data_IF_345947120501
#
_entry.id   IF_345947120501
#
_cell.length_a   1.000
_cell.length_b   1.000
_cell.length_c   1.000
_cell.angle_alpha   90.00
_cell.angle_beta   90.00
_cell.angle_gamma   90.00
#
_symmetry.space_group_name_H-M   'P 1'
#
loop_
_entity.id
_entity.type
_entity.pdbx_description
1 polymer ?
#
# COMPACT_ATOMS: atom_id res chain seq x y z
N UNK A 1 -1.60 -18.23 72.44
CA UNK A 1 -1.92 -18.75 71.45
C UNK A 1 -2.18 -17.83 70.37
N UNK A 2 -1.62 -17.43 69.22
CA UNK A 2 -1.68 -18.02 67.77
C UNK A 2 -2.80 -17.65 66.92
N UNK A 3 -3.23 -17.25 65.88
CA UNK A 3 -2.21 -16.97 64.93
C UNK A 3 -2.45 -15.88 63.89
N UNK A 4 -1.29 -15.22 63.14
CA UNK A 4 -1.13 -14.25 62.36
C UNK A 4 -1.54 -15.33 61.12
N UNK A 5 -2.68 -14.14 60.04
CA UNK A 5 -2.28 -14.27 58.57
C UNK A 5 -2.68 -13.52 57.73
N UNK A 6 -1.66 -12.43 57.26
CA UNK A 6 -2.38 -11.49 55.76
C UNK A 6 -2.60 -12.47 54.78
N UNK A 7 -3.41 -12.53 54.07
CA UNK A 7 -3.32 -12.32 52.94
C UNK A 7 -3.80 -11.57 51.67
N UNK A 8 -2.93 -10.07 51.34
CA UNK A 8 -3.40 -9.70 49.68
C UNK A 8 -3.45 -10.56 48.63
N UNK A 9 -4.74 -10.92 47.98
CA UNK A 9 -4.85 -11.25 47.34
C UNK A 9 -4.41 -10.07 46.45
N UNK A 10 -3.61 -10.27 45.46
CA UNK A 10 -2.83 -9.88 44.42
C UNK A 10 -3.44 -10.88 42.96
N UNK A 11 -4.44 -10.16 42.42
CA UNK A 11 -5.12 -10.42 41.28
C UNK A 11 -4.01 -10.23 40.55
N UNK A 12 -3.10 -10.70 39.83
CA UNK A 12 -2.66 -10.78 38.48
C UNK A 12 -3.38 -9.90 37.26
N UNK A 13 -2.99 -9.04 36.79
CA UNK A 13 -3.41 -8.11 35.99
C UNK A 13 -2.99 -8.63 35.13
N UNK A 14 -3.69 -10.12 34.51
CA UNK A 14 -3.42 -10.20 32.82
C UNK A 14 -3.54 -9.42 32.39
N UNK A 15 -2.61 -8.18 31.74
CA UNK A 15 -2.95 -7.13 30.71
C UNK A 15 -2.97 -8.37 29.38
N UNK A 16 -4.52 -8.88 28.88
CA UNK A 16 -4.96 -9.02 27.90
C UNK A 16 -4.02 -8.54 26.55
N UNK A 17 -2.87 -8.25 25.73
CA UNK A 17 -3.10 -7.45 24.36
C UNK A 17 -4.10 -7.65 23.43
N UNK A 18 -4.94 -6.57 23.26
CA UNK A 18 -6.14 -7.21 22.27
C UNK A 18 -5.46 -7.54 21.23
N UNK A 19 -5.62 -8.69 20.96
CA UNK A 19 -5.81 -9.82 19.27
C UNK A 19 -4.86 -8.81 18.64
N UNK A 20 -3.62 -8.79 18.27
CA UNK A 20 -2.47 -8.30 17.41
C UNK A 20 -2.47 -9.08 16.29
N UNK A 21 -2.85 -10.30 16.08
CA UNK A 21 -2.79 -11.42 15.04
C UNK A 21 -3.93 -11.12 14.25
N UNK A 22 -3.14 -11.21 12.46
CA UNK A 22 -4.07 -11.74 11.49
C UNK A 22 -4.93 -12.45 11.67
N UNK A 23 -6.19 -13.13 11.69
CA UNK A 23 -6.57 -14.43 11.83
C UNK A 23 -5.89 -15.16 10.33
N UNK A 24 -5.79 -17.32 10.84
CA UNK A 24 -5.02 -17.40 10.15
C UNK A 24 -5.42 -17.89 8.37
N UNK A 25 -7.07 -17.50 8.70
CA UNK A 25 -7.84 -18.16 7.73
C UNK A 25 -8.29 -16.39 6.76
N UNK A 26 -7.67 -15.44 7.23
CA UNK A 26 -8.14 -13.99 7.02
C UNK A 26 -7.73 -13.75 5.47
N UNK A 27 -6.76 -14.52 5.18
CA UNK A 27 -5.95 -14.09 4.19
C UNK A 27 -6.56 -15.02 2.85
N UNK A 28 -6.32 -16.65 3.14
CA UNK A 28 -6.87 -17.39 2.49
C UNK A 28 -7.72 -18.06 1.23
N UNK A 29 -9.04 -17.78 2.23
CA UNK A 29 -10.22 -17.39 1.17
C UNK A 29 -10.54 -16.15 -0.30
N UNK A 30 -9.88 -15.39 0.30
CA UNK A 30 -10.18 -14.36 -0.26
C UNK A 30 -8.85 -14.04 -1.78
N UNK A 31 -7.89 -14.20 -1.14
CA UNK A 31 -6.51 -14.46 -1.96
C UNK A 31 -6.82 -15.57 -2.99
N UNK A 32 -7.59 -16.98 -2.48
CA UNK A 32 -7.51 -18.31 -3.26
C UNK A 32 -8.57 -18.13 -4.24
N UNK A 33 -9.74 -16.94 -4.28
CA UNK A 33 -10.43 -16.79 -4.64
C UNK A 33 -9.85 -15.79 -6.14
N UNK A 34 -8.54 -15.02 -5.86
CA UNK A 34 -8.75 -14.20 -7.02
C UNK A 34 -6.92 -15.29 -7.56
N UNK A 35 -6.75 -15.94 -6.44
CA UNK A 35 -5.76 -16.87 -7.24
C UNK A 35 -6.01 -18.03 -8.56
N UNK A 36 -7.02 -18.27 -8.60
CA UNK A 36 -7.58 -18.77 -9.58
C UNK A 36 -7.96 -18.50 -11.05
N UNK A 37 -7.07 -17.35 -11.92
CA UNK A 37 -7.47 -17.16 -12.88
C UNK A 37 -5.93 -16.31 -12.93
N UNK A 38 -4.28 -16.92 -13.89
CA UNK A 38 -3.54 -16.35 -13.99
C UNK A 38 -2.45 -15.54 -13.28
N UNK A 39 -2.81 -16.30 -12.07
CA UNK A 39 -1.71 -15.24 -11.24
C UNK A 39 -0.40 -15.54 -10.96
N UNK A 40 0.83 -15.02 -11.77
CA UNK A 40 2.03 -15.12 -11.97
C UNK A 40 2.86 -15.69 -10.39
N UNK A 41 3.88 -16.12 -10.18
CA UNK A 41 4.71 -16.64 -8.96
C UNK A 41 4.83 -15.30 -8.32
N UNK A 42 4.57 -15.37 -6.66
CA UNK A 42 4.46 -14.20 -5.97
C UNK A 42 6.09 -14.24 -5.59
N UNK A 43 6.40 -12.66 -5.41
CA UNK A 43 8.32 -12.51 -5.77
C UNK A 43 8.09 -11.19 -4.51
N UNK A 44 9.78 -11.33 -3.93
CA UNK A 44 9.67 -10.23 -3.17
C UNK A 44 9.77 -8.28 -3.95
N UNK A 45 10.63 -8.38 -5.10
CA UNK A 45 10.67 -7.19 -5.57
C UNK A 45 10.66 -7.75 -7.10
N UNK A 46 9.53 -7.12 -7.17
CA UNK A 46 9.20 -6.90 -9.27
C UNK A 46 9.62 -6.04 -9.88
N UNK A 47 10.04 -5.58 -10.83
CA UNK A 47 10.46 -4.67 -11.74
C UNK A 47 9.92 -4.91 -12.99
N UNK A 48 9.45 -4.21 -13.68
CA UNK A 48 8.94 -3.58 -14.76
C UNK A 48 9.72 -2.65 -15.75
N UNK A 49 10.36 -2.59 -16.61
CA UNK A 49 11.33 -1.35 -17.31
C UNK A 49 10.86 -1.35 -19.02
N UNK A 50 9.69 -1.48 -19.20
CA UNK A 50 8.98 -1.87 -21.06
C UNK A 50 8.76 -0.61 -21.59
N UNK A 51 9.58 0.61 -22.03
CA UNK A 51 9.29 1.76 -22.67
C UNK A 51 8.73 1.64 -23.82
N UNK A 52 8.14 0.54 -24.47
CA UNK A 52 7.37 0.41 -25.60
C UNK A 52 6.25 -0.52 -25.64
N UNK A 53 5.72 -1.15 -24.28
CA UNK A 53 5.01 -2.28 -24.27
C UNK A 53 4.01 -1.77 -23.28
N UNK A 54 2.85 -2.20 -23.23
CA UNK A 54 1.82 -1.97 -22.12
C UNK A 54 2.09 -3.04 -20.79
N UNK A 55 1.82 -2.47 -19.99
CA UNK A 55 2.00 -3.75 -18.71
C UNK A 55 0.94 -3.32 -17.96
N UNK A 56 0.15 -5.03 -18.20
CA UNK A 56 -0.91 -4.96 -17.69
C UNK A 56 -1.40 -6.73 -17.27
N UNK A 57 -1.88 -7.03 -16.23
CA UNK A 57 -2.20 -8.13 -15.46
C UNK A 57 -2.03 -8.10 -13.71
N UNK A 58 -2.37 -8.80 -13.11
CA UNK A 58 -2.50 -9.06 -11.57
C UNK A 58 -1.05 -9.61 -11.58
N UNK A 59 -0.17 -8.95 -10.49
CA UNK A 59 0.96 -9.23 -9.72
C UNK A 59 0.82 -9.40 -8.46
N UNK A 60 1.60 -10.55 -8.22
CA UNK A 60 1.55 -10.60 -6.24
C UNK A 60 3.41 -10.46 -5.85
N UNK A 61 3.07 -9.82 -5.07
CA UNK A 61 4.35 -9.45 -4.23
C UNK A 61 3.96 -9.75 -2.66
N UNK A 62 5.46 -10.08 -2.02
CA UNK A 62 5.43 -10.33 -0.60
C UNK A 62 6.28 -9.68 0.26
N UNK A 63 6.39 -9.69 1.42
CA UNK A 63 7.79 -9.36 2.42
C UNK A 63 8.21 -10.39 2.88
N UNK A 64 7.38 -11.54 2.75
CA UNK A 64 7.81 -12.80 3.23
C UNK A 64 8.36 -12.96 1.90
N UNK A 65 8.42 -13.25 1.21
CA UNK A 65 8.69 -13.75 -0.54
C UNK A 65 10.36 -13.74 -0.32
N UNK A 66 10.92 -14.71 -1.18
CA UNK A 66 12.48 -15.09 -1.43
C UNK A 66 12.46 -14.05 -2.57
N UNK A 67 14.01 -13.46 -2.77
CA UNK A 67 14.28 -12.90 -4.05
C UNK A 67 14.62 -13.80 -5.05
N UNK A 68 14.11 -13.69 -5.92
CA UNK A 68 14.07 -14.16 -7.07
C UNK A 68 15.18 -14.37 -8.14
N UNK A 69 16.01 -15.01 -8.09
CA UNK A 69 17.85 -15.06 -9.47
C UNK A 69 17.35 -16.02 -9.64
N UNK A 70 18.00 -16.24 -11.11
CA UNK A 70 17.60 -14.75 -11.75
C UNK A 70 16.35 -14.00 -11.77
N UNK A 71 15.61 -12.61 -11.82
CA UNK A 71 14.43 -11.73 -11.99
C UNK A 71 13.44 -12.45 -12.72
N UNK A 72 12.50 -12.48 -12.51
CA UNK A 72 11.35 -12.89 -13.66
C UNK A 72 11.30 -12.36 -14.42
N UNK A 73 11.03 -10.56 -14.42
CA UNK A 73 10.84 -9.24 -15.53
C UNK A 73 12.58 -9.00 -15.59
N UNK A 74 12.24 -7.52 -15.02
CA UNK A 74 13.76 -7.00 -15.55
C UNK A 74 14.13 -6.66 -13.84
N UNK A 75 16.14 -6.82 -13.97
CA UNK A 75 16.74 -6.27 -12.65
C UNK A 75 16.02 -5.29 -11.84
N UNK A 76 15.62 -5.45 -10.37
CA UNK A 76 15.24 -4.48 -9.44
C UNK A 76 16.28 -3.25 -9.29
N UNK A 77 16.50 -2.38 -8.88
CA UNK A 77 17.08 -0.80 -8.83
C UNK A 77 17.59 -1.20 -7.36
N UNK A 78 19.09 -1.05 -7.13
CA UNK A 78 19.76 -1.82 -6.04
C UNK A 78 18.60 -0.84 -4.78
N UNK A 79 18.54 0.76 -4.71
CA UNK A 79 17.95 2.09 -4.20
C UNK A 79 16.69 1.37 -3.76
N UNK A 80 16.10 0.84 -4.59
CA UNK A 80 14.12 0.25 -4.06
C UNK A 80 14.67 -1.18 -3.56
N UNK A 81 15.13 -2.00 -3.71
CA UNK A 81 15.49 -3.27 -2.99
C UNK A 81 15.65 -3.22 -1.42
N UNK A 82 16.78 -2.02 -1.63
CA UNK A 82 17.50 -1.49 -0.19
C UNK A 82 16.54 -0.86 0.91
N UNK A 83 16.00 -0.22 0.55
CA UNK A 83 15.11 1.00 0.71
C UNK A 83 13.62 -0.05 1.28
N UNK A 84 12.97 -0.83 0.48
CA UNK A 84 11.59 -1.47 1.10
C UNK A 84 11.81 -2.84 1.26
N UNK A 85 10.81 -3.03 2.40
CA UNK A 85 10.77 -4.65 2.24
C UNK A 85 10.06 -5.38 1.47
N UNK A 86 9.00 -5.22 0.69
CA UNK A 86 8.92 -5.28 -1.18
C UNK A 86 8.69 -4.52 -1.85
N UNK A 87 8.65 -4.37 -3.01
CA UNK A 87 8.02 -3.75 -4.57
C UNK A 87 7.50 -4.30 -5.32
N UNK A 88 6.66 -3.36 -6.01
CA UNK A 88 5.94 -3.58 -7.57
C UNK A 88 6.51 -2.52 -8.10
N UNK A 89 7.41 -2.20 -9.36
CA UNK A 89 7.65 -1.18 -10.00
C UNK A 89 7.32 -1.56 -11.50
N UNK A 90 6.55 -0.33 -12.28
CA UNK A 90 6.21 -0.93 -13.69
C UNK A 90 6.29 0.67 -14.05
N UNK A 91 7.67 0.99 -15.33
CA UNK A 91 7.66 1.80 -15.84
C UNK A 91 7.67 1.76 -17.64
N UNK A 92 6.93 2.95 -18.15
CA UNK A 92 6.68 2.84 -19.56
C UNK A 92 6.99 4.35 -20.06
N UNK A 93 7.14 4.15 -21.18
CA UNK A 93 7.39 5.56 -21.76
C UNK A 93 6.17 6.02 -22.62
N UNK A 94 6.05 5.12 -23.85
CA UNK A 94 4.87 5.57 -24.69
C UNK A 94 3.65 4.72 -24.38
N UNK A 95 3.51 3.36 -23.63
CA UNK A 95 2.34 2.71 -23.21
C UNK A 95 1.46 2.95 -22.45
N UNK A 96 0.26 2.21 -21.42
CA UNK A 96 -0.68 2.65 -20.40
C UNK A 96 0.21 1.29 -19.68
N UNK A 97 -0.17 1.77 -18.44
CA UNK A 97 -0.44 0.86 -17.71
C UNK A 97 -1.09 0.79 -16.70
N UNK A 98 -1.62 -0.89 -16.35
CA UNK A 98 -2.66 -1.14 -15.82
C UNK A 98 -3.14 -2.81 -15.27
N UNK A 99 -2.73 -2.27 -13.91
CA UNK A 99 -2.07 -3.34 -12.97
C UNK A 99 -2.79 -3.36 -11.79
N UNK A 100 -3.47 -4.70 -11.82
CA UNK A 100 -3.80 -5.01 -10.28
C UNK A 100 -2.68 -5.97 -9.64
N UNK A 101 -1.63 -4.71 -8.38
CA UNK A 101 -0.90 -5.81 -7.42
C UNK A 101 -1.29 -6.05 -6.33
N UNK A 102 -1.49 -7.23 -5.94
CA UNK A 102 -1.88 -8.45 -4.64
C UNK A 102 -0.77 -8.41 -4.12
N UNK A 103 -0.91 -8.17 -2.32
CA UNK A 103 0.07 -7.96 -1.66
C UNK A 103 0.22 -9.27 -0.52
N UNK A 104 0.87 -9.94 -0.52
CA UNK A 104 1.14 -11.20 0.76
C UNK A 104 1.75 -9.99 1.58
N UNK A 105 0.91 -10.99 3.15
CA UNK A 105 1.31 -10.60 4.12
C UNK A 105 2.18 -11.66 4.73
N UNK A 106 3.47 -11.60 5.27
CA UNK A 106 3.64 -12.47 5.99
C UNK A 106 3.15 -12.82 7.28
N UNK A 107 3.05 -14.13 7.64
CA UNK A 107 2.77 -14.63 9.19
C UNK A 107 4.06 -13.77 10.11
N UNK A 108 3.43 -12.64 10.78
CA UNK A 108 4.75 -11.62 11.19
C UNK A 108 5.97 -12.58 11.54
N UNK A 109 7.09 -13.01 11.25
CA UNK A 109 8.25 -13.76 11.66
C UNK A 109 8.61 -13.32 12.65
N UNK A 110 8.31 -13.69 13.90
CA UNK A 110 8.82 -13.94 15.09
C UNK A 110 10.34 -14.15 15.26
N UNK A 111 11.39 -13.28 15.85
CA UNK A 111 12.66 -13.69 16.36
C UNK A 111 13.30 -13.70 15.47
N UNK A 112 13.89 -12.10 14.97
CA UNK A 112 15.12 -11.86 14.62
C UNK A 112 15.77 -10.82 15.81
N UNK A 113 16.68 -11.37 16.71
CA UNK A 113 16.86 -10.63 17.81
C UNK A 113 17.71 -9.68 17.39
N UNK A 114 16.99 -8.32 17.53
CA UNK A 114 18.04 -6.88 16.94
C UNK A 114 18.62 -7.28 18.33
N UNK A 115 20.04 -7.02 18.44
CA UNK A 115 21.06 -6.64 19.54
C UNK A 115 21.80 -5.09 19.44
N UNK A 116 21.34 -4.16 19.25
CA UNK A 116 21.94 -3.11 20.02
C UNK A 116 21.14 -1.73 20.54
N UNK A 117 21.44 -1.39 20.92
CA UNK A 117 21.36 0.09 21.25
C UNK A 117 21.41 1.21 20.99
N UNK A 118 20.80 2.31 19.79
CA UNK A 118 21.16 3.05 19.02
C UNK A 118 19.81 4.36 18.83
N UNK A 119 20.34 5.33 19.83
CA UNK A 119 20.52 7.11 19.55
C UNK A 119 19.12 7.18 18.86
N UNK A 120 18.55 8.80 19.19
CA UNK A 120 17.11 8.77 18.83
C UNK A 120 17.07 9.44 17.52
N UNK A 121 17.83 9.43 16.53
CA UNK A 121 17.50 10.23 15.17
C UNK A 121 17.62 8.97 13.78
N UNK A 122 17.12 7.85 14.84
CA UNK A 122 17.48 7.15 12.87
C UNK A 122 15.67 6.38 12.76
N UNK A 123 14.71 7.06 13.63
CA UNK A 123 13.33 6.96 13.26
C UNK A 123 12.43 6.71 11.58
N UNK A 124 13.56 7.77 11.36
CA UNK A 124 12.94 7.90 9.61
C UNK A 124 13.89 7.01 8.46
N UNK A 125 14.97 6.69 8.99
CA UNK A 125 15.99 5.80 7.97
C UNK A 125 15.24 4.57 8.71
N UNK A 126 14.77 4.05 9.37
CA UNK A 126 14.24 2.58 9.98
C UNK A 126 12.79 2.79 9.49
N UNK A 127 12.00 3.58 8.98
CA UNK A 127 10.63 3.38 8.61
C UNK A 127 10.88 2.82 7.25
N UNK A 128 11.76 3.67 7.07
CA UNK A 128 11.97 3.52 5.30
C UNK A 128 12.28 1.99 4.61
N UNK A 129 13.60 1.29 5.45
CA UNK A 129 13.52 0.39 4.86
C UNK A 129 12.56 -1.09 5.55
N UNK A 130 11.28 -0.27 5.88
CA UNK A 130 10.25 -1.33 6.31
C UNK A 130 8.82 -1.06 5.48
N UNK A 131 8.77 -0.77 4.25
CA UNK A 131 7.34 -0.21 3.63
C UNK A 131 7.00 -1.35 2.33
N UNK A 132 6.21 -1.72 2.29
CA UNK A 132 5.69 -1.72 1.06
C UNK A 132 5.63 -1.06 -0.11
N UNK A 133 6.59 -1.42 -1.38
CA UNK A 133 6.44 -0.23 -2.45
C UNK A 133 5.32 -0.65 -3.27
N UNK A 134 4.47 0.44 -4.10
CA UNK A 134 3.96 0.26 -5.28
C UNK A 134 3.92 0.99 -6.10
N UNK A 135 4.71 1.23 -7.48
CA UNK A 135 5.03 2.35 -8.51
C UNK A 135 4.48 1.95 -9.89
N UNK A 136 3.97 2.82 -10.10
CA UNK A 136 3.80 3.32 -11.82
C UNK A 136 4.13 4.60 -12.83
N UNK A 137 5.16 4.47 -13.53
CA UNK A 137 5.24 5.32 -14.13
C UNK A 137 4.98 5.69 -15.52
N UNK A 138 4.52 6.22 -16.15
CA UNK A 138 4.47 6.61 -17.56
C UNK A 138 5.27 8.13 -17.60
N UNK A 139 5.54 7.94 -19.15
CA UNK A 139 5.82 9.11 -19.78
C UNK A 139 4.46 9.90 -20.33
N UNK A 140 4.25 9.53 -21.38
CA UNK A 140 2.94 10.12 -22.30
C UNK A 140 1.57 9.18 -22.71
N UNK A 141 1.16 7.77 -21.58
CA UNK A 141 0.30 7.38 -21.00
C UNK A 141 -0.51 7.35 -20.15
N UNK A 142 -1.97 6.97 -19.88
CA UNK A 142 -2.16 6.23 -18.48
C UNK A 142 -1.66 5.46 -17.88
N UNK A 143 -1.63 5.64 -16.07
CA UNK A 143 -1.40 4.76 -15.03
C UNK A 143 -2.66 4.17 -14.16
N UNK A 144 -2.78 3.11 -14.10
CA UNK A 144 -3.71 2.23 -12.81
C UNK A 144 -3.27 1.47 -12.56
N UNK A 145 -3.36 1.94 -11.00
CA UNK A 145 -2.98 1.16 -10.42
C UNK A 145 -3.80 0.99 -9.37
N UNK A 146 -4.13 -0.81 -9.48
CA UNK A 146 -5.52 -1.03 -8.43
C UNK A 146 -4.60 -1.93 -7.26
N UNK A 147 -4.68 -2.00 -5.79
CA UNK A 147 -4.15 -2.59 -4.59
C UNK A 147 -5.66 -3.21 -3.82
N UNK A 148 -6.43 -4.25 -4.10
CA UNK A 148 -7.43 -4.69 -3.70
C UNK A 148 -7.46 -4.68 -1.93
N UNK A 149 -6.55 -5.43 -1.69
CA UNK A 149 -6.27 -5.50 -0.33
C UNK A 149 -4.60 -5.19 0.26
N UNK A 150 -4.57 -4.75 1.58
CA UNK A 150 -3.66 -4.96 2.16
C UNK A 150 -3.80 -5.32 3.52
N UNK A 151 -3.43 -5.65 4.44
CA UNK A 151 -3.14 -5.92 5.77
C UNK A 151 -2.07 -6.12 6.25
N UNK A 152 -1.41 -5.81 7.29
CA UNK A 152 0.08 -6.04 7.97
C UNK A 152 0.22 -4.60 8.80
N UNK A 153 1.64 -4.74 9.34
CA UNK A 153 2.17 -3.93 10.04
C UNK A 153 2.64 -2.97 9.47
N UNK A 154 3.62 -3.17 7.67
CA UNK A 154 4.22 -2.25 7.34
C UNK A 154 3.80 -1.16 6.24
N UNK A 155 4.09 0.04 6.22
CA UNK A 155 3.43 0.85 5.93
C UNK A 155 3.43 0.58 4.41
N UNK A 156 1.91 1.08 3.91
CA UNK A 156 2.03 0.78 1.93
C UNK A 156 2.44 1.92 1.60
N UNK A 157 3.40 2.32 0.22
CA UNK A 157 3.58 3.60 -0.63
C UNK A 157 3.30 3.25 -1.68
N UNK A 158 2.03 4.13 -2.37
CA UNK A 158 1.73 3.84 -3.71
C UNK A 158 2.55 5.28 -4.09
N UNK A 159 3.11 5.45 -5.22
CA UNK A 159 3.92 6.20 -6.18
C UNK A 159 3.27 5.99 -7.27
N UNK A 160 2.24 7.37 -8.00
CA UNK A 160 1.87 7.04 -9.69
C UNK A 160 2.24 8.39 -10.19
N UNK A 161 3.26 8.07 -11.38
CA UNK A 161 3.00 9.44 -12.18
C UNK A 161 3.23 9.09 -13.65
N UNK A 162 2.49 10.30 -14.13
CA UNK A 162 2.16 10.02 -15.68
C UNK A 162 3.06 12.06 -16.00
N UNK A 163 3.73 11.77 -17.15
CA UNK A 163 3.44 13.02 -17.92
C UNK A 163 2.30 13.56 -18.75
N UNK A 164 1.77 12.98 -19.34
CA UNK A 164 0.63 13.38 -20.30
C UNK A 164 -0.27 11.72 -20.27
N UNK A 165 -1.02 11.88 -19.68
CA UNK A 165 -2.52 10.53 -19.44
C UNK A 165 -2.89 10.65 -17.99
N UNK A 166 -3.71 9.69 -17.78
CA UNK A 166 -4.66 9.97 -16.59
C UNK A 166 -4.00 8.74 -15.46
N UNK A 167 -4.02 9.90 -13.90
CA UNK A 167 -3.55 8.63 -13.26
C UNK A 167 -5.12 7.91 -12.44
N UNK A 168 -4.70 6.63 -12.41
CA UNK A 168 -6.12 5.87 -11.43
C UNK A 168 -5.46 5.06 -10.83
N UNK A 169 -5.75 5.40 -9.25
CA UNK A 169 -5.57 4.51 -8.44
C UNK A 169 -6.34 3.89 -7.03
N UNK A 170 -6.45 2.71 -7.21
CA UNK A 170 -6.92 2.03 -6.16
C UNK A 170 -6.65 1.58 -4.92
N UNK A 171 -7.47 2.37 -3.78
CA UNK A 171 -6.64 2.27 -2.13
C UNK A 171 -7.65 1.13 -1.92
N UNK A 172 -6.34 0.37 -0.84
CA UNK A 172 -7.16 -0.75 -0.21
C UNK A 172 -7.97 0.25 0.39
N UNK A 173 -9.13 -0.75 1.28
CA UNK A 173 -10.14 0.28 2.59
C UNK A 173 -9.77 0.31 3.89
N UNK A 174 -8.91 -0.48 3.49
CA UNK A 174 -7.38 -0.36 5.03
C UNK A 174 -6.11 0.83 4.98
N UNK A 175 -6.35 1.40 3.86
CA UNK A 175 -5.38 2.45 3.78
C UNK A 175 -5.73 3.70 4.56
N UNK A 176 -4.72 3.86 5.50
CA UNK A 176 -4.45 5.31 7.10
C UNK A 176 -3.22 5.79 6.60
N UNK A 177 -2.88 6.97 6.40
CA UNK A 177 -1.81 7.91 5.93
C UNK A 177 -2.51 8.77 4.99
N UNK A 178 -0.72 9.45 4.12
CA UNK A 178 -1.01 10.57 3.36
C UNK A 178 -1.48 10.49 2.32
N UNK A 179 -2.62 11.24 1.71
CA UNK A 179 -2.57 10.91 0.21
C UNK A 179 -1.84 12.66 -0.08
N UNK A 180 -0.98 12.12 -1.29
CA UNK A 180 -0.33 14.12 -1.69
C UNK A 180 -0.82 13.59 -3.26
N UNK A 181 -1.54 14.81 -3.87
CA UNK A 181 -1.64 14.97 -5.72
C UNK A 181 -0.66 16.37 -6.33
N UNK A 182 -0.80 16.38 -7.37
CA UNK A 182 0.24 17.14 -8.08
C UNK A 182 -0.35 17.00 -9.78
N UNK A 183 -1.19 18.08 -10.19
CA UNK A 183 -1.75 18.35 -11.47
C UNK A 183 -1.53 19.48 -12.23
N UNK A 184 -0.33 19.95 -13.31
CA UNK A 184 0.02 21.11 -13.63
C UNK A 184 -1.41 21.85 -14.53
N UNK A 185 -1.84 20.60 -15.26
CA UNK A 185 -3.03 21.16 -16.29
C UNK A 185 -4.08 19.92 -16.16
N UNK A 186 -5.43 20.19 -15.23
CA UNK A 186 -6.56 18.68 -15.73
C UNK A 186 -7.31 19.27 -13.96
N UNK A 187 -7.59 17.77 -13.49
CA UNK A 187 -8.50 17.85 -12.72
C UNK A 187 -8.12 16.35 -11.55
N UNK A 188 -8.29 17.01 -10.63
CA UNK A 188 -7.98 15.57 -9.38
C UNK A 188 -9.74 15.36 -9.13
N UNK A 189 -10.05 14.35 -8.76
CA UNK A 189 -11.38 13.33 -8.46
C UNK A 189 -10.39 12.59 -7.52
N UNK A 190 -11.55 12.80 -6.61
CA UNK A 190 -11.52 11.72 -5.18
C UNK A 190 -12.76 10.81 -5.45
N UNK A 191 -13.41 9.47 -5.34
CA UNK A 191 -15.02 8.99 -5.39
C UNK A 191 -14.94 9.41 -3.66
N UNK A 192 -16.41 9.23 -3.67
CA UNK A 192 -17.53 9.66 -2.59
C UNK A 192 -16.90 8.74 -1.26
N UNK A 193 -16.49 7.50 -1.55
CA UNK A 193 -16.09 6.62 -0.44
C UNK A 193 -14.78 7.27 0.23
N UNK A 194 -13.42 7.14 -0.60
CA UNK A 194 -12.58 8.16 -0.26
C UNK A 194 -12.42 8.97 0.57
N UNK A 195 -13.52 10.06 -0.38
CA UNK A 195 -13.61 11.61 0.44
C UNK A 195 -14.23 11.59 1.83
N UNK A 196 -15.13 10.77 2.01
CA UNK A 196 -15.58 10.70 3.50
C UNK A 196 -14.66 10.04 4.67
N UNK A 197 -14.06 9.57 3.83
CA UNK A 197 -12.23 9.05 5.22
C UNK A 197 -11.32 10.33 4.76
N UNK A 198 -11.31 11.60 4.02
CA UNK A 198 -10.20 12.28 3.73
C UNK A 198 -10.72 13.64 4.61
N UNK A 199 -9.25 13.43 5.44
CA UNK A 199 -9.05 15.24 5.78
C UNK A 199 -8.36 16.01 5.35
N UNK A 200 -8.34 17.45 4.54
CA UNK A 200 -7.53 17.92 4.26
C UNK A 200 -6.89 18.74 5.08
N UNK A 201 -5.46 19.00 5.11
CA UNK A 201 -4.78 19.14 5.53
C UNK A 201 -3.99 20.89 4.97
N UNK A 202 -3.68 21.08 3.83
CA UNK A 202 -3.17 22.01 3.73
C UNK A 202 -4.33 23.71 4.39
N UNK A 203 -3.70 24.62 4.57
CA UNK A 203 -4.62 26.04 4.89
C UNK A 203 -5.44 26.27 3.40
N UNK A 204 -4.67 26.13 2.21
CA UNK A 204 -5.80 26.89 1.15
C UNK A 204 -6.25 25.54 0.20
N UNK A 205 -6.65 25.96 -0.13
CA UNK A 205 -8.20 25.11 -1.25
C UNK A 205 -7.24 24.83 -2.53
N UNK A 206 -6.06 24.31 -2.78
CA UNK A 206 -5.79 24.08 -4.31
C UNK A 206 -6.22 23.26 -5.33
N UNK A 207 -6.92 23.15 -6.44
CA UNK A 207 -7.72 22.13 -6.92
C UNK A 207 -6.50 21.51 -7.63
N UNK A 208 -5.08 22.01 -7.99
CA UNK A 208 -3.68 21.63 -9.14
C UNK A 208 -3.38 20.29 -7.61
N UNK A 209 -3.05 20.92 -6.77
CA UNK A 209 -2.08 20.18 -5.63
C UNK A 209 -2.72 19.89 -4.47
N UNK A 210 -2.44 19.27 -3.58
CA UNK A 210 -2.44 19.08 -2.33
C UNK A 210 -2.19 18.10 -1.29
N UNK A 211 -2.50 17.77 -0.38
CA UNK A 211 -2.43 16.73 1.10
C UNK A 211 -3.39 16.88 1.91
N UNK A 212 -3.48 15.48 2.14
CA UNK A 212 -5.05 15.04 2.46
C UNK A 212 -4.88 13.47 3.83
N UNK A 213 -5.40 13.77 4.63
CA UNK A 213 -4.96 12.71 5.90
C UNK A 213 -6.27 11.87 5.23
N UNK A 214 -5.86 10.37 5.01
CA UNK A 214 -6.61 9.20 4.92
C UNK A 214 -6.54 8.80 6.56
N UNK A 215 -8.15 8.59 6.51
CA UNK A 215 -8.32 7.55 8.04
C UNK A 215 -9.11 5.88 7.30
N UNK A 216 -8.40 5.31 7.85
CA UNK A 216 -9.33 3.67 7.25
C UNK A 216 -10.51 3.33 8.25
N UNK A 217 -11.30 3.00 6.97
CA UNK A 217 -12.39 2.65 7.41
C UNK A 217 -12.84 2.23 8.91
N UNK A 218 -13.28 2.75 9.84
CA UNK A 218 -13.14 2.68 11.47
C UNK A 218 -13.96 1.14 12.01
N UNK A 219 -15.00 0.67 10.93
CA UNK A 219 -15.27 -0.31 10.66
C UNK A 219 -14.45 -2.17 10.42
N UNK A 220 -13.21 -1.42 10.37
CA UNK A 220 -12.07 -2.33 10.01
C UNK A 220 -11.55 -2.88 11.48
N UNK A 221 -11.42 -4.37 11.18
CA UNK A 221 -10.49 -5.11 12.83
C UNK A 221 -9.41 -3.73 12.59
N UNK A 222 -8.99 -3.63 14.07
CA UNK A 222 -7.82 -2.93 14.46
C UNK A 222 -6.75 -3.63 13.59
N UNK A 223 -6.53 -5.23 13.40
CA UNK A 223 -4.89 -5.68 13.15
C UNK A 223 -4.60 -5.67 11.31
N UNK A 224 -6.15 -5.18 10.31
CA UNK A 224 -6.06 -4.61 9.39
C UNK A 224 -5.27 -3.54 9.13
N UNK A 225 -5.64 -2.26 10.00
CA UNK A 225 -4.84 -1.29 9.86
C UNK A 225 -4.22 -0.91 10.30
N UNK A 226 -3.21 -1.94 11.18
CA UNK A 226 -2.22 -1.65 12.36
C UNK A 226 -2.08 -0.76 13.42
N UNK A 227 -3.57 -0.63 13.83
CA UNK A 227 -3.92 0.01 15.05
C UNK A 227 -4.25 0.83 15.09
N UNK A 228 -4.11 1.94 13.65
CA UNK A 228 -4.24 3.08 13.33
C UNK A 228 -3.17 3.49 13.25
N UNK A 229 -2.00 3.12 13.56
CA UNK A 229 -0.58 3.47 13.58
C UNK A 229 0.38 3.14 12.36
N UNK A 230 -0.11 3.03 11.26
CA UNK A 230 -0.08 2.36 9.51
C UNK A 230 0.09 4.24 9.50
N UNK A 231 1.61 4.00 8.81
CA UNK A 231 1.57 5.34 8.29
C UNK A 231 1.91 5.67 6.53
N UNK A 232 0.64 5.01 5.62
CA UNK A 232 0.62 4.79 4.47
C UNK A 232 0.55 5.91 3.51
N UNK A 233 1.09 6.18 2.65
CA UNK A 233 1.72 7.39 1.42
C UNK A 233 1.12 6.87 -0.08
N UNK A 234 0.27 7.78 -0.28
CA UNK A 234 -0.06 7.93 -1.73
C UNK A 234 0.45 9.28 -2.41
N UNK A 235 1.24 9.12 -3.59
CA UNK A 235 2.21 10.08 -4.13
C UNK A 235 1.33 9.78 -5.45
N UNK A 236 0.53 10.93 -5.93
CA UNK A 236 -0.23 10.91 -7.61
C UNK A 236 0.06 12.43 -8.23
N UNK A 237 0.87 12.08 -9.20
CA UNK A 237 0.97 13.41 -10.24
C UNK A 237 0.84 13.19 -11.63
N UNK A 238 0.53 14.55 -12.31
CA UNK A 238 0.28 14.24 -13.83
C UNK A 238 0.53 15.90 -14.20
N UNK A 239 1.40 16.12 -15.42
CA UNK A 239 1.42 17.09 -15.53
C UNK A 239 0.09 17.59 -16.80
N UNK A 240 -0.22 16.36 -17.04
CA UNK A 240 -1.92 16.74 -18.69
C UNK A 240 -2.40 15.85 -18.19
N UNK A 241 -3.35 15.79 -17.57
CA UNK A 241 -4.59 14.46 -17.54
C UNK A 241 -5.45 14.51 -16.10
N UNK A 242 -6.11 13.51 -15.78
CA UNK A 242 -6.88 13.34 -14.68
C UNK A 242 -6.20 12.69 -13.89
N UNK A 243 -6.42 13.14 -12.09
CA UNK A 243 -6.06 12.22 -10.97
C UNK A 243 -7.59 11.91 -10.39
N UNK A 244 -7.22 10.35 -10.06
CA UNK A 244 -8.41 9.70 -9.76
C UNK A 244 -8.39 8.64 -8.32
N UNK A 245 -8.57 9.00 -7.67
CA UNK A 245 -8.44 7.56 -6.68
C UNK A 245 -10.01 7.10 -6.18
N UNK A 246 -9.95 6.07 -5.72
CA UNK A 246 -10.91 5.67 -5.55
C UNK A 246 -10.92 4.38 -4.48
N UNK A 247 -11.62 3.68 -3.60
CA UNK A 247 -11.52 2.52 -3.03
C UNK A 247 -11.72 1.21 -3.35
N UNK A 248 -10.77 0.67 -3.48
CA UNK A 248 -10.71 -1.01 -4.07
C UNK A 248 -12.14 -1.56 -4.02
N UNK A 249 -13.24 -2.44 -4.96
CA UNK A 249 -14.33 -2.96 -4.69
C UNK A 249 -15.45 -1.51 -4.76
N UNK A 250 -14.88 -0.26 -4.71
CA UNK A 250 -15.95 0.48 -5.19
C UNK A 250 -16.52 0.20 -7.11
N UNK A 251 -17.68 0.34 -6.91
CA UNK A 251 -18.00 0.26 -8.55
C UNK A 251 -17.50 1.55 -9.31
N UNK A 252 -16.57 1.15 -9.99
CA UNK A 252 -15.55 2.50 -10.68
C UNK A 252 -16.39 3.48 -11.24
N UNK A 253 -16.71 4.79 -10.59
CA UNK A 253 -17.02 5.99 -11.35
C UNK A 253 -16.55 5.92 -12.82
N UNK A 254 -17.27 5.10 -13.69
CA UNK A 254 -16.84 5.29 -15.32
C UNK A 254 -17.09 6.81 -15.22
N UNK A 255 -16.63 7.37 -15.16
CA UNK A 255 -16.38 8.65 -16.30
C UNK A 255 -16.73 8.65 -17.91
N UNK A 256 -17.94 8.62 -18.26
CA UNK A 256 -18.38 8.58 -19.43
C UNK A 256 -18.04 8.44 -20.91
N UNK A 257 -17.77 6.86 -21.35
CA UNK A 257 -17.13 7.26 -22.76
C UNK A 257 -15.51 6.71 -22.50
N UNK A 258 -15.21 5.75 -22.05
CA UNK A 258 -13.58 4.94 -23.02
C UNK A 258 -13.77 3.90 -22.81
N UNK A 259 -14.17 2.97 -23.34
CA UNK A 259 -14.35 1.51 -23.69
C UNK A 259 -12.82 1.46 -25.02
N UNK A 260 -11.91 0.90 -24.25
CA UNK A 260 -10.58 0.33 -25.03
C UNK A 260 -11.20 -0.63 -25.29
N UNK A 261 -11.35 -0.77 -26.81
CA UNK A 261 -11.27 -2.12 -27.37
C UNK A 261 -10.42 -3.02 -27.29
#
# INVERSE_FOLDING_TARGET
MSSNTSQRGSMPMTNERPDDEVPPDADDAQIRTYMNEDSEQPVRHLFIDWPSASVKGLYTIGACMPDVSPPLFDMPLPEVVQDNAASAVFKTRSSPINVTVNILHGQGGGLVPQSTPQVPNKLAESMRKNTVFVSGKSVSNSVTINVPNYVGRRPLHIRCKSTAGNVTVAIPRSFNGMLSWRVETGTFHMSPEVSSHAKRLDAEQNKRHGTMKLVADPDLPAWMTGNGKRGDVLEISTKTGRLIVYMAGEKKMTAHGCVVA
#
